data_IF_774056545637
#
_entry.id   IF_774056545637
#
_cell.length_a   1.000
_cell.length_b   1.000
_cell.length_c   1.000
_cell.angle_alpha   90.00
_cell.angle_beta   90.00
_cell.angle_gamma   90.00
#
_symmetry.space_group_name_H-M   'P 1'
#
loop_
_entity.id
_entity.type
_entity.pdbx_description
1 polymer ?
#
# COMPACT_ATOMS: atom_id res chain seq x y z
N UNK A 1 1.56 31.73 10.76
CA UNK A 1 1.39 30.32 11.31
C UNK A 1 2.53 29.79 11.91
N UNK A 2 2.24 29.42 13.40
CA UNK A 2 3.72 28.77 13.96
C UNK A 2 4.26 27.18 13.16
N UNK A 3 5.22 27.29 12.30
CA UNK A 3 5.39 25.62 11.87
C UNK A 3 5.10 25.00 12.70
N UNK A 4 4.13 23.70 13.42
CA UNK A 4 3.88 22.74 14.01
C UNK A 4 5.21 21.52 13.39
N UNK A 5 5.84 21.50 14.72
CA UNK A 5 7.21 20.25 14.34
C UNK A 5 6.10 19.19 14.07
N UNK A 6 6.36 18.59 12.82
CA UNK A 6 5.74 16.54 12.34
C UNK A 6 7.00 16.46 12.90
N UNK A 7 6.90 15.32 13.28
CA UNK A 7 7.99 14.27 13.62
C UNK A 7 7.82 13.29 11.64
N UNK A 8 9.20 13.55 11.42
CA UNK A 8 9.09 13.04 10.41
C UNK A 8 10.43 11.49 10.54
N UNK A 9 9.85 10.28 10.08
CA UNK A 9 10.66 9.22 10.05
C UNK A 9 10.92 8.94 8.90
N UNK A 10 12.15 8.50 8.04
CA UNK A 10 12.24 7.77 6.82
C UNK A 10 12.50 6.87 6.94
N UNK A 11 12.07 5.79 5.93
CA UNK A 11 12.38 4.38 5.88
C UNK A 11 13.62 4.35 4.19
N UNK A 12 14.33 3.93 4.28
CA UNK A 12 15.68 3.82 3.54
C UNK A 12 15.21 2.57 2.38
N UNK A 13 15.99 2.89 1.08
CA UNK A 13 15.72 1.67 0.05
C UNK A 13 15.86 0.48 0.27
N UNK A 14 15.64 -0.95 -0.03
CA UNK A 14 16.10 -1.89 -0.22
C UNK A 14 17.03 -2.01 -1.19
N UNK A 15 16.72 -1.91 -2.05
CA UNK A 15 17.87 -2.22 -3.09
C UNK A 15 18.68 -0.55 -3.70
N UNK A 16 20.23 -0.61 -4.24
CA UNK A 16 20.74 0.38 -4.40
C UNK A 16 19.93 1.45 -5.65
N UNK A 17 19.97 2.54 -5.82
CA UNK A 17 19.28 2.93 -6.54
C UNK A 17 17.99 2.45 -7.18
N UNK A 18 17.11 1.71 -6.08
CA UNK A 18 16.30 1.14 -6.78
C UNK A 18 16.03 -0.06 -8.25
N UNK A 19 17.55 -0.43 -8.17
CA UNK A 19 17.47 -1.40 -9.43
C UNK A 19 17.42 -3.15 -9.16
N UNK A 20 16.58 -3.01 -7.72
CA UNK A 20 15.82 -4.32 -8.03
C UNK A 20 16.90 -5.58 -7.37
N UNK A 21 18.20 -5.34 -7.53
CA UNK A 21 19.23 -6.52 -7.62
C UNK A 21 20.32 -6.80 -6.51
N UNK A 22 20.80 -4.80 -5.88
CA UNK A 22 21.59 -4.90 -5.27
C UNK A 22 21.05 -4.29 -3.31
N UNK A 23 21.28 -5.20 -2.76
CA UNK A 23 21.11 -4.98 -1.48
C UNK A 23 21.99 -3.48 -0.94
N UNK A 24 20.72 -2.53 -0.59
CA UNK A 24 21.56 -1.37 0.01
C UNK A 24 22.42 -2.03 1.65
N UNK A 25 23.21 -0.91 2.54
CA UNK A 25 23.56 -1.68 3.76
C UNK A 25 23.05 -0.85 4.64
N UNK A 26 21.60 -2.03 5.21
CA UNK A 26 21.25 -1.99 6.25
C UNK A 26 21.40 -1.35 7.50
N UNK A 27 22.64 -2.03 7.86
CA UNK A 27 22.96 -1.50 9.31
C UNK A 27 23.56 -0.28 9.19
N UNK A 28 24.31 0.55 8.32
CA UNK A 28 24.71 1.85 8.10
C UNK A 28 23.59 2.79 8.26
N UNK A 29 22.31 2.32 7.03
CA UNK A 29 21.46 3.20 7.50
C UNK A 29 20.40 3.48 8.56
N UNK A 30 19.82 2.23 8.91
CA UNK A 30 19.87 1.99 10.61
C UNK A 30 20.53 3.24 11.61
N UNK A 31 21.99 2.99 11.76
CA UNK A 31 22.25 3.75 12.08
C UNK A 31 22.55 5.27 11.89
N UNK A 32 22.00 5.96 10.71
CA UNK A 32 21.93 7.33 9.84
C UNK A 32 20.74 7.45 10.36
N UNK A 33 19.67 6.64 10.79
CA UNK A 33 18.04 7.11 11.48
C UNK A 33 17.12 6.67 10.40
N UNK A 34 17.22 5.77 9.52
CA UNK A 34 16.01 4.84 9.24
C UNK A 34 15.32 4.22 10.03
N UNK A 35 14.35 3.90 9.82
CA UNK A 35 13.00 3.39 10.59
C UNK A 35 13.05 1.70 9.99
N UNK A 36 13.13 1.77 8.59
CA UNK A 36 12.50 0.70 7.85
C UNK A 36 13.31 0.48 6.68
N UNK A 37 12.51 -0.33 5.71
CA UNK A 37 12.95 -0.16 4.50
C UNK A 37 12.04 -0.61 3.24
N UNK A 38 12.10 0.21 2.08
CA UNK A 38 10.88 -0.08 1.20
C UNK A 38 11.62 0.40 -0.03
N UNK A 39 11.16 0.18 -1.03
CA UNK A 39 11.76 -0.22 -2.49
C UNK A 39 10.12 0.90 -3.17
N UNK A 40 9.14 0.87 -2.25
CA UNK A 40 7.75 1.43 -2.98
C UNK A 40 8.15 2.56 -3.82
N UNK A 41 6.86 2.01 -4.56
CA UNK A 41 6.75 2.29 -6.42
C UNK A 41 7.66 2.00 -7.43
N UNK A 42 8.59 0.94 -7.01
CA UNK A 42 9.36 0.03 -7.92
C UNK A 42 9.58 -1.36 -7.23
N UNK A 43 8.11 -2.43 -7.98
CA UNK A 43 8.02 -3.61 -7.16
C UNK A 43 9.19 -4.68 -7.21
N UNK A 44 9.75 -5.24 -5.95
CA UNK A 44 10.94 -6.11 -5.97
C UNK A 44 10.67 -7.64 -6.77
N UNK A 45 10.95 -7.86 -8.38
CA UNK A 45 10.47 -8.90 -8.89
C UNK A 45 11.40 -10.27 -8.49
N UNK A 46 12.65 -10.05 -7.20
CA UNK A 46 13.49 -10.98 -7.58
C UNK A 46 13.09 -12.04 -6.42
N UNK A 47 12.03 -12.89 -6.43
CA UNK A 47 11.89 -13.85 -5.09
C UNK A 47 13.99 -13.95 -4.08
N UNK A 48 14.98 -14.12 -4.51
CA UNK A 48 15.81 -14.28 -3.78
C UNK A 48 16.31 -13.30 -3.01
N UNK A 49 16.27 -11.44 -4.01
CA UNK A 49 16.40 -10.47 -3.68
C UNK A 49 15.64 -10.40 -2.40
N UNK A 50 14.22 -10.69 -2.45
CA UNK A 50 13.60 -10.48 -1.61
C UNK A 50 13.68 -11.15 0.13
N UNK A 51 14.11 -12.23 -0.48
CA UNK A 51 14.43 -13.50 1.03
C UNK A 51 15.86 -12.79 1.55
N UNK A 52 16.66 -12.17 0.62
CA UNK A 52 17.98 -11.78 1.00
C UNK A 52 17.82 -10.59 2.22
N UNK A 53 16.71 -9.40 1.67
CA UNK A 53 16.31 -8.59 2.27
C UNK A 53 15.74 -8.66 3.89
N UNK A 54 14.74 -9.92 3.52
CA UNK A 54 14.05 -10.35 4.95
C UNK A 54 14.71 -11.31 5.47
N UNK A 55 15.85 -11.70 5.31
CA UNK A 55 17.01 -12.41 6.34
C UNK A 55 17.49 -11.13 7.07
N UNK A 56 18.22 -10.21 6.12
CA UNK A 56 18.67 -8.84 6.87
C UNK A 56 18.00 -8.47 7.84
N UNK A 57 17.19 -8.22 7.50
CA UNK A 57 16.10 -7.04 7.77
C UNK A 57 15.39 -7.64 9.49
N UNK A 58 15.54 -9.40 9.31
CA UNK A 58 15.24 -9.99 10.51
C UNK A 58 16.53 -10.14 11.37
N UNK A 59 17.79 -10.23 11.09
CA UNK A 59 19.08 -10.48 11.51
C UNK A 59 19.15 -8.62 12.48
N UNK A 60 19.36 -7.93 11.48
CA UNK A 60 19.02 -6.12 12.40
C UNK A 60 17.43 -5.85 12.95
N UNK A 61 16.56 -6.98 13.57
CA UNK A 61 15.21 -6.34 14.37
C UNK A 61 14.73 -5.39 13.63
N UNK A 62 14.73 -4.51 12.26
CA UNK A 62 14.14 -4.04 11.37
C UNK A 62 12.93 -4.68 11.01
N UNK A 63 12.23 -4.00 10.13
CA UNK A 63 11.07 -4.20 9.32
C UNK A 63 11.47 -3.67 7.49
N UNK A 64 10.68 -4.44 6.76
CA UNK A 64 10.25 -4.19 5.47
C UNK A 64 8.99 -3.84 5.06
N UNK A 65 8.47 -2.46 4.27
CA UNK A 65 7.37 -2.86 3.40
C UNK A 65 7.45 -2.56 1.83
N UNK A 66 6.45 -3.29 1.73
CA UNK A 66 6.59 -3.74 0.13
C UNK A 66 5.38 -3.46 -0.72
N UNK A 67 5.56 -2.53 -1.80
CA UNK A 67 4.52 -2.37 -2.79
C UNK A 67 4.61 -3.59 -3.71
N UNK A 68 3.14 -4.22 -3.52
CA UNK A 68 3.05 -5.57 -3.86
C UNK A 68 2.47 -5.26 -5.30
N UNK A 69 2.79 -5.51 -6.41
CA UNK A 69 2.47 -5.07 -7.80
C UNK A 69 2.95 -5.58 -8.99
N UNK A 70 2.83 -7.06 -9.36
CA UNK A 70 4.00 -7.72 -10.72
C UNK A 70 3.89 -7.00 -11.79
N UNK A 71 4.58 -6.85 -11.94
CA UNK A 71 4.38 -5.45 -13.80
C UNK A 71 4.51 -6.30 -15.00
N UNK A 72 4.61 -7.62 -14.87
CA UNK A 72 4.76 -8.82 -15.87
C UNK A 72 3.22 -9.41 -16.35
N UNK A 73 2.51 -9.16 -15.08
CA UNK A 73 0.94 -9.19 -15.18
C UNK A 73 0.00 -8.34 -15.08
N UNK A 74 0.65 -7.09 -15.57
CA UNK A 74 -0.03 -5.33 -15.50
C UNK A 74 -0.06 -4.89 -16.77
N UNK A 75 -1.44 -4.37 -17.24
CA UNK A 75 -1.44 -3.16 -17.63
C UNK A 75 -0.65 -1.90 -18.10
N UNK A 76 -1.37 -0.70 -18.13
CA UNK A 76 -1.04 0.76 -17.66
C UNK A 76 -1.69 0.54 -16.12
N UNK A 77 -0.77 1.26 -15.49
CA UNK A 77 -1.37 1.47 -13.98
C UNK A 77 -2.10 2.58 -13.62
N UNK A 78 -2.86 2.69 -12.51
CA UNK A 78 -3.79 3.14 -12.39
C UNK A 78 -5.51 3.26 -12.64
N UNK A 79 -5.56 2.22 -13.34
CA UNK A 79 -6.65 1.81 -14.16
C UNK A 79 -6.63 0.69 -13.52
N UNK A 80 -8.38 0.21 -12.72
CA UNK A 80 -8.68 -1.24 -12.90
C UNK A 80 -9.08 -1.97 -13.98
N UNK A 81 -9.47 -3.35 -14.12
CA UNK A 81 -9.18 -3.99 -15.42
C UNK A 81 -10.59 -3.91 -16.18
N UNK A 82 -11.41 -4.31 -15.26
CA UNK A 82 -12.93 -4.02 -16.40
C UNK A 82 -13.05 -2.25 -16.71
N UNK A 83 -12.73 -1.79 -15.79
CA UNK A 83 -13.49 -0.40 -16.17
C UNK A 83 -12.40 0.20 -17.31
N UNK A 84 -10.86 -0.44 -17.43
CA UNK A 84 -9.64 -0.14 -18.35
C UNK A 84 -10.19 -0.47 -19.88
N UNK A 85 -10.91 -1.56 -19.88
CA UNK A 85 -11.12 -2.07 -21.07
C UNK A 85 -12.58 -1.58 -21.74
N UNK A 86 -13.58 -1.51 -20.55
CA UNK A 86 -15.03 -1.10 -21.31
C UNK A 86 -14.72 0.53 -21.63
N UNK A 87 -14.07 1.53 -20.67
CA UNK A 87 -14.05 2.63 -20.62
C UNK A 87 -13.05 3.14 -21.61
N UNK A 88 -11.89 2.50 -21.66
CA UNK A 88 -10.70 3.18 -21.82
C UNK A 88 -9.91 2.59 -22.72
N UNK A 89 -10.42 1.34 -23.10
CA UNK A 89 -10.25 0.59 -24.58
C UNK A 89 -8.57 0.00 -24.02
N UNK A 90 -8.25 0.00 -23.16
CA UNK A 90 -6.38 -0.64 -22.43
C UNK A 90 -6.60 -1.78 -21.59
N UNK A 91 -5.52 -2.26 -21.66
CA UNK A 91 -5.23 -3.25 -20.64
C UNK A 91 -4.80 -2.37 -18.84
N UNK A 92 -5.99 -2.61 -18.47
CA UNK A 92 -5.97 -2.21 -16.39
C UNK A 92 -4.24 -2.28 -15.58
N UNK A 93 -3.89 -1.96 -14.73
CA UNK A 93 -3.58 -2.82 -13.81
C UNK A 93 -4.46 -4.02 -13.07
N UNK A 94 -3.75 -5.17 -12.90
CA UNK A 94 -4.75 -6.42 -12.69
C UNK A 94 -4.65 -6.67 -11.06
N UNK A 95 -6.01 -7.40 -10.40
CA UNK A 95 -6.36 -7.91 -9.18
C UNK A 95 -4.60 -8.60 -9.05
N UNK A 96 -4.62 -9.49 -9.54
CA UNK A 96 -3.25 -11.19 -9.90
C UNK A 96 -1.90 -10.14 -9.66
N UNK A 97 -2.07 -8.99 -10.41
CA UNK A 97 -0.48 -8.38 -9.77
C UNK A 97 -0.41 -7.97 -8.70
N UNK A 98 -1.57 -7.82 -7.91
CA UNK A 98 -1.14 -7.41 -6.76
C UNK A 98 -0.70 -8.50 -5.52
N UNK A 99 -2.12 -10.06 -5.62
CA UNK A 99 -2.53 -10.51 -4.92
C UNK A 99 -0.72 -12.11 -5.21
N UNK A 100 -1.00 -12.17 -6.31
CA UNK A 100 0.27 -13.06 -6.30
C UNK A 100 1.72 -13.27 -5.82
N UNK A 101 2.06 -11.55 -6.48
CA UNK A 101 3.18 -11.21 -5.61
C UNK A 101 2.95 -10.84 -4.15
N UNK A 102 2.21 -10.54 -3.30
CA UNK A 102 1.86 -10.58 -2.33
C UNK A 102 1.98 -11.75 -1.82
N UNK A 103 0.95 -12.91 -2.28
CA UNK A 103 1.39 -14.08 -2.22
C UNK A 103 2.57 -15.30 -1.60
N UNK A 104 3.63 -14.57 -2.66
CA UNK A 104 5.03 -15.18 -2.75
C UNK A 104 5.62 -14.16 -1.54
N UNK A 105 5.26 -13.49 -1.60
CA UNK A 105 6.12 -12.42 -0.01
C UNK A 105 5.59 -12.55 1.18
N UNK A 106 4.59 -12.69 1.27
CA UNK A 106 3.82 -13.26 3.08
C UNK A 106 4.36 -14.50 3.05
N UNK A 107 4.61 -15.64 2.12
CA UNK A 107 5.24 -16.72 2.45
C UNK A 107 6.97 -16.76 2.80
N UNK A 108 7.59 -16.11 1.76
CA UNK A 108 8.66 -15.79 2.41
C UNK A 108 9.23 -15.10 3.68
N UNK A 109 8.04 -14.51 4.24
CA UNK A 109 8.31 -13.67 5.25
C UNK A 109 7.88 -14.60 6.27
N UNK A 110 6.85 -15.61 5.90
CA UNK A 110 6.92 -16.83 7.24
C UNK A 110 7.50 -17.53 7.54
N UNK A 111 8.61 -17.90 6.57
CA UNK A 111 9.76 -19.01 6.35
C UNK A 111 11.04 -18.02 7.28
N UNK A 112 11.11 -16.82 6.95
CA UNK A 112 12.38 -15.75 7.43
C UNK A 112 11.89 -15.62 8.81
N UNK A 113 10.59 -15.05 9.22
CA UNK A 113 10.23 -14.58 10.74
C UNK A 113 10.49 -13.58 10.33
N UNK A 114 10.69 -12.28 9.02
CA UNK A 114 10.83 -10.94 8.66
C UNK A 114 9.69 -10.60 9.36
N UNK A 115 9.80 -9.46 10.08
CA UNK A 115 8.53 -8.44 10.19
C UNK A 115 8.51 -7.63 8.52
N UNK A 116 7.11 -8.07 8.12
CA UNK A 116 6.65 -7.58 6.59
C UNK A 116 5.50 -6.65 6.98
N UNK A 117 5.72 -5.63 6.52
CA UNK A 117 3.90 -4.42 6.30
C UNK A 117 3.74 -4.30 4.55
N UNK A 118 2.75 -4.33 4.61
CA UNK A 118 2.06 -4.92 3.11
C UNK A 118 1.22 -3.61 2.75
N UNK A 119 1.96 -2.92 1.85
CA UNK A 119 1.52 -1.48 1.71
C UNK A 119 0.27 -1.09 1.12
N UNK A 120 -1.08 -0.18 1.10
CA UNK A 120 -2.24 0.01 0.59
C UNK A 120 -2.95 -1.05 -0.04
N UNK A 121 -3.43 -2.05 0.40
CA UNK A 121 -4.36 -3.29 -0.09
C UNK A 121 -5.60 -2.50 -0.50
N UNK A 122 -5.77 -3.08 -2.21
CA UNK A 122 -7.21 -2.63 -2.62
C UNK A 122 -8.02 -4.22 -3.11
N UNK A 123 -7.14 -5.09 -2.85
CA UNK A 123 -8.33 -6.17 -3.87
C UNK A 123 -8.46 -7.16 -2.58
N UNK A 124 -9.97 -7.75 -2.68
CA UNK A 124 -10.30 -8.57 -1.74
C UNK A 124 -9.26 -9.96 -1.61
N UNK A 125 -8.74 -10.53 -2.49
CA UNK A 125 -8.08 -11.56 -2.48
C UNK A 125 -6.77 -11.11 -1.78
N UNK A 126 -6.45 -9.83 -1.47
CA UNK A 126 -5.24 -9.53 -1.04
C UNK A 126 -5.25 -9.66 0.43
N UNK A 127 -6.20 -8.99 1.31
CA UNK A 127 -7.03 -9.14 2.45
C UNK A 127 -6.96 -11.08 2.74
N UNK A 128 -7.82 -11.84 1.64
CA UNK A 128 -7.14 -13.26 2.29
C UNK A 128 -5.76 -13.83 2.31
N UNK A 129 -5.25 -13.13 1.41
CA UNK A 129 -4.01 -13.85 1.49
C UNK A 129 -3.05 -13.45 2.52
N UNK A 130 -3.22 -12.11 3.42
CA UNK A 130 -2.59 -11.26 3.96
C UNK A 130 -3.18 -12.26 5.74
N UNK A 131 -5.02 -12.03 5.82
CA UNK A 131 -5.52 -13.32 6.86
C UNK A 131 -5.01 -14.57 6.61
N UNK A 132 -4.22 -15.18 5.92
CA UNK A 132 -3.96 -16.82 5.75
C UNK A 132 -2.45 -16.70 6.22
N UNK A 133 -1.62 -15.68 5.79
CA UNK A 133 -0.34 -15.40 6.06
C UNK A 133 0.13 -15.34 7.96
N UNK A 134 -0.96 -14.61 8.42
CA UNK A 134 -1.26 -14.02 9.63
C UNK A 134 -1.59 -15.21 10.21
N UNK A 135 -2.83 -16.37 9.73
CA UNK A 135 -3.13 -17.25 10.37
C UNK A 135 -2.04 -18.57 10.28
N UNK A 136 -0.78 -18.70 9.63
CA UNK A 136 -0.15 -19.45 9.88
C UNK A 136 1.24 -18.87 10.77
N UNK A 137 0.60 -17.65 11.44
CA UNK A 137 1.83 -17.42 11.95
C UNK A 137 3.24 -15.92 11.44
N UNK A 138 3.01 -15.79 10.17
CA UNK A 138 3.89 -14.64 9.96
C UNK A 138 3.80 -13.36 10.69
N UNK A 139 5.02 -12.87 10.52
CA UNK A 139 5.18 -11.78 11.47
C UNK A 139 4.74 -10.30 10.07
N UNK A 140 3.43 -10.54 9.50
CA UNK A 140 2.79 -9.89 8.46
C UNK A 140 1.58 -8.88 9.36
N UNK A 141 2.04 -7.71 8.98
CA UNK A 141 1.01 -6.64 9.20
C UNK A 141 0.99 -6.05 8.03
N UNK A 142 -0.31 -5.02 7.80
CA UNK A 142 -0.92 -4.33 6.47
C UNK A 142 -1.93 -3.43 6.78
N UNK A 143 -1.55 -2.11 5.73
CA UNK A 143 -2.69 -1.14 5.88
C UNK A 143 -3.49 -0.78 4.40
N UNK A 144 -4.21 0.04 4.93
CA UNK A 144 -4.99 0.28 3.23
C UNK A 144 -5.04 1.98 3.32
N UNK A 145 -5.08 2.79 2.28
CA UNK A 145 -5.23 3.97 1.79
C UNK A 145 -6.74 4.53 1.95
N UNK A 146 -7.15 5.56 2.58
CA UNK A 146 -8.77 6.36 2.79
C UNK A 146 -9.03 5.92 1.48
N UNK A 147 -8.85 6.17 0.36
CA UNK A 147 -9.22 6.33 -0.62
C UNK A 147 -9.55 4.75 -1.45
N UNK A 148 -9.09 3.75 -1.01
CA UNK A 148 -9.45 2.24 -0.98
C UNK A 148 -10.81 1.81 -0.47
N UNK A 149 -11.08 2.15 1.15
CA UNK A 149 -12.31 2.24 1.35
C UNK A 149 -13.70 2.88 0.98
N UNK A 150 -13.17 4.20 0.59
CA UNK A 150 -14.02 5.51 0.74
C UNK A 150 -14.85 5.14 -0.81
N UNK A 151 -13.94 5.14 -2.16
CA UNK A 151 -14.45 5.51 -3.16
C UNK A 151 -13.83 3.99 -4.09
N UNK A 152 -14.73 3.49 -5.31
CA UNK A 152 -14.28 2.66 -6.21
C UNK A 152 -13.89 3.03 -7.76
N UNK A 153 -13.81 2.25 -8.22
CA UNK A 153 -12.96 2.68 -9.92
C UNK A 153 -13.79 3.58 -10.50
N UNK A 154 -15.32 3.20 -10.44
CA UNK A 154 -16.67 4.20 -11.14
C UNK A 154 -15.72 6.49 -10.63
N UNK A 155 -15.55 6.13 -9.63
CA UNK A 155 -14.51 7.82 -9.40
C UNK A 155 -13.87 8.51 -10.63
N UNK A 156 -12.81 7.36 -11.13
CA UNK A 156 -12.42 7.28 -12.67
C UNK A 156 -13.32 7.92 -13.58
N UNK A 157 -14.23 7.63 -14.14
CA UNK A 157 -15.29 8.46 -14.90
C UNK A 157 -15.45 9.71 -15.12
N UNK A 158 -15.42 9.90 -13.58
CA UNK A 158 -16.03 11.42 -12.81
C UNK A 158 -15.11 12.49 -12.95
N UNK A 159 -13.73 11.94 -12.62
CA UNK A 159 -12.29 12.69 -11.65
C UNK A 159 -11.27 12.56 -12.72
N UNK A 160 -11.98 11.91 -14.03
CA UNK A 160 -10.41 11.90 -14.86
C UNK A 160 -9.21 11.33 -13.92
N UNK A 161 -8.06 11.66 -14.76
CA UNK A 161 -6.62 11.59 -13.96
C UNK A 161 -6.87 11.95 -12.57
N UNK A 162 -7.23 12.88 -12.01
CA UNK A 162 -7.26 12.97 -10.19
C UNK A 162 -7.58 11.80 -9.67
N UNK A 163 -8.50 10.56 -10.01
CA UNK A 163 -8.62 9.48 -9.56
C UNK A 163 -7.99 8.37 -10.02
N UNK A 164 -7.04 8.80 -10.84
CA UNK A 164 -5.92 7.82 -10.79
C UNK A 164 -4.72 7.53 -10.37
N UNK A 165 -4.58 6.33 -9.24
CA UNK A 165 -3.43 6.30 -8.31
C UNK A 165 -3.15 4.41 -8.46
N UNK A 166 -2.33 4.53 -7.55
CA UNK A 166 -1.67 2.85 -7.81
C UNK A 166 -1.54 2.92 -6.48
N UNK A 167 -2.30 1.25 -6.16
CA UNK A 167 -3.24 0.28 -6.92
C UNK A 167 -4.31 1.53 -6.68
N UNK A 168 -4.73 1.00 -8.03
CA UNK A 168 -6.19 1.53 -8.57
C UNK A 168 -7.23 1.51 -7.52
N UNK A 169 -8.49 1.97 -7.78
CA UNK A 169 -9.61 2.14 -7.05
C UNK A 169 -9.96 0.77 -7.70
N UNK A 170 -10.67 -0.31 -6.79
CA UNK A 170 -11.24 -1.37 -7.31
C UNK A 170 -12.70 -1.43 -7.32
N UNK A 171 -13.56 -2.52 -7.53
CA UNK A 171 -14.74 -3.07 -7.26
C UNK A 171 -15.20 -2.54 -6.14
N UNK A 172 -16.75 -2.36 -6.03
CA UNK A 172 -17.18 -2.24 -4.78
C UNK A 172 -17.03 -3.95 -3.92
N UNK A 173 -17.38 -4.73 -4.24
CA UNK A 173 -16.88 -6.02 -3.47
C UNK A 173 -15.27 -5.61 -3.26
N UNK A 174 -14.37 -5.26 -3.39
CA UNK A 174 -12.99 -4.99 -3.38
C UNK A 174 -13.10 -4.08 -1.78
N UNK A 175 -13.89 -3.10 -2.30
CA UNK A 175 -14.18 -2.16 -1.18
C UNK A 175 -14.76 -2.50 -0.14
N UNK A 176 -15.40 -3.24 -0.08
CA UNK A 176 -16.41 -4.25 1.29
C UNK A 176 -15.08 -5.10 1.92
N UNK A 177 -14.39 -5.73 0.72
CA UNK A 177 -13.50 -6.69 1.42
C UNK A 177 -12.31 -5.57 2.09
N UNK A 178 -11.84 -5.03 1.98
CA UNK A 178 -11.15 -4.32 2.66
C UNK A 178 -11.86 -3.46 3.92
N UNK A 179 -13.02 -3.30 3.94
CA UNK A 179 -13.67 -2.57 5.00
C UNK A 179 -13.35 -4.01 6.03
N UNK A 180 -14.02 -4.99 5.70
CA UNK A 180 -14.54 -6.19 6.72
C UNK A 180 -12.78 -6.46 7.21
N UNK A 181 -11.44 -6.45 6.01
CA UNK A 181 -9.77 -6.41 6.81
C UNK A 181 -10.00 -5.62 7.89
N UNK A 182 -10.40 -4.06 7.54
CA UNK A 182 -10.18 -3.46 8.63
C UNK A 182 -10.83 -3.44 10.12
N UNK A 183 -12.11 -3.73 9.96
CA UNK A 183 -12.94 -4.52 10.95
C UNK A 183 -12.39 -5.58 11.96
N UNK A 184 -12.21 -7.05 11.34
CA UNK A 184 -11.19 -8.29 11.55
C UNK A 184 -10.33 -7.98 12.36
N UNK A 185 -9.44 -6.68 11.99
CA UNK A 185 -7.72 -6.85 12.22
C UNK A 185 -6.90 -7.30 11.52
N UNK A 186 -7.36 -7.84 10.36
CA UNK A 186 -6.48 -8.47 9.43
C UNK A 186 -5.57 -7.33 8.39
N UNK A 187 -6.24 -6.02 8.28
CA UNK A 187 -5.88 -4.47 7.95
C UNK A 187 -5.97 -3.47 9.57
N UNK A 188 -4.81 -3.35 9.94
CA UNK A 188 -4.18 -2.66 11.18
C UNK A 188 -4.24 -0.83 10.99
N UNK A 189 -3.54 -0.74 9.87
CA UNK A 189 -3.24 0.72 9.51
C UNK A 189 -4.19 1.40 8.77
N UNK A 190 -4.07 2.20 8.93
CA UNK A 190 -4.61 3.34 8.00
C UNK A 190 -3.56 4.16 7.59
N UNK A 191 -2.92 4.17 6.19
CA UNK A 191 -2.18 4.74 5.95
C UNK A 191 -2.08 5.79 4.66
N UNK A 192 -2.22 7.06 4.27
CA UNK A 192 -2.83 7.85 3.33
C UNK A 192 -2.16 8.02 1.85
N UNK A 193 -0.89 6.98 2.27
CA UNK A 193 0.04 7.35 0.34
C UNK A 193 -0.49 8.82 -0.17
N UNK A 194 0.39 9.72 0.80
CA UNK A 194 0.33 11.11 0.18
C UNK A 194 1.05 11.41 -1.04
N UNK A 195 0.24 10.94 -1.87
CA UNK A 195 1.09 11.24 -3.57
C UNK A 195 0.68 12.70 -4.25
N UNK A 196 1.24 14.14 -4.11
CA UNK A 196 0.57 14.68 -4.75
C UNK A 196 1.81 14.99 -6.28
N UNK A 197 0.93 15.79 -6.91
CA UNK A 197 1.24 15.93 -8.46
C UNK A 197 0.76 17.42 -8.85
N UNK A 198 1.77 17.67 -9.30
CA UNK A 198 1.15 19.09 -9.88
C UNK A 198 0.08 19.02 -11.08
N UNK A 199 -1.15 20.07 -10.57
CA UNK A 199 -2.54 20.42 -11.25
C UNK A 199 -1.60 20.08 -12.93
N UNK A 200 -0.87 20.80 -13.61
CA UNK A 200 -1.19 20.27 -15.16
C UNK A 200 -0.33 18.81 -15.48
N UNK A 201 0.53 18.03 -14.95
CA UNK A 201 0.51 16.83 -14.65
C UNK A 201 -0.63 15.62 -14.63
N UNK A 202 -1.37 16.27 -13.83
CA UNK A 202 -2.91 15.71 -13.94
C UNK A 202 -3.38 15.86 -15.41
N UNK A 203 -3.95 17.31 -15.41
CA UNK A 203 -4.16 17.54 -16.71
C UNK A 203 -3.69 17.67 -17.88
N UNK A 204 -3.71 15.77 -18.11
CA UNK A 204 -3.31 16.07 -19.79
C UNK A 204 -4.33 15.21 -20.69
N UNK A 205 -4.38 15.75 -22.20
CA UNK A 205 -5.11 15.53 -23.37
C UNK A 205 -5.14 13.36 -22.64
N UNK A 206 -4.18 12.74 -22.77
CA UNK A 206 -4.41 11.09 -22.53
C UNK A 206 -3.88 10.85 -21.00
N UNK A 207 -4.91 10.22 -20.73
CA UNK A 207 -5.07 10.07 -18.99
C UNK A 207 -4.58 9.11 -18.61
N UNK A 208 -3.42 7.89 -19.66
CA UNK A 208 -3.06 6.96 -19.98
C UNK A 208 -1.36 7.24 -19.37
N UNK A 209 -1.34 8.64 -19.62
CA UNK A 209 0.02 9.47 -19.29
C UNK A 209 0.11 10.21 -17.79
N UNK A 210 -0.64 10.28 -17.49
CA UNK A 210 -1.28 11.16 -15.94
C UNK A 210 -0.52 10.32 -15.15
N UNK A 211 0.29 10.87 -14.07
CA UNK A 211 1.33 10.43 -13.33
C UNK A 211 0.07 9.74 -12.40
N UNK A 212 0.42 8.60 -11.84
CA UNK A 212 -0.98 7.83 -10.37
C UNK A 212 -0.24 8.57 -9.17
N UNK A 213 -1.26 8.90 -8.29
CA UNK A 213 -1.23 9.24 -7.05
C UNK A 213 -2.50 10.44 -6.88
N UNK A 214 -2.52 10.39 -5.75
CA UNK A 214 -3.59 11.82 -4.94
C UNK A 214 -2.99 12.02 -3.32
N UNK A 215 -3.72 13.23 -3.05
CA UNK A 215 -3.60 13.82 -1.62
C UNK A 215 -4.34 13.47 -0.87
N UNK A 216 -4.01 12.57 0.27
CA UNK A 216 -4.71 11.81 1.27
C UNK A 216 -4.74 12.81 2.59
N UNK A 217 -3.61 13.73 3.19
CA UNK A 217 -3.22 14.11 4.11
C UNK A 217 -4.53 14.73 5.12
N UNK A 218 -4.79 15.65 4.10
CA UNK A 218 -5.61 16.66 4.54
C UNK A 218 -7.45 15.75 4.42
N UNK A 219 -7.50 14.61 3.62
CA UNK A 219 -8.90 14.11 4.04
C UNK A 219 -9.06 12.76 4.45
N UNK A 220 -8.07 12.36 5.06
CA UNK A 220 -8.08 11.16 5.50
C UNK A 220 -8.92 10.74 6.46
N UNK A 221 -8.86 11.49 7.39
CA UNK A 221 -10.24 11.53 8.55
C UNK A 221 -11.23 11.94 8.39
N UNK A 222 -11.59 12.76 7.59
CA UNK A 222 -12.85 12.94 7.17
C UNK A 222 -13.54 11.49 6.36
N UNK A 223 -12.86 11.16 5.70
CA UNK A 223 -13.16 10.33 4.98
C UNK A 223 -13.28 8.83 5.79
N UNK A 224 -12.10 8.57 7.07
CA UNK A 224 -12.85 7.29 7.93
C UNK A 224 -13.86 7.70 8.69
N UNK A 225 -14.56 9.05 9.07
CA UNK A 225 -15.09 9.79 9.80
C UNK A 225 -16.97 9.19 9.18
N UNK A 226 -16.77 9.90 7.63
CA UNK A 226 -17.92 9.19 6.72
C UNK A 226 -18.33 8.21 6.38
N UNK A 227 -17.14 7.40 5.96
CA UNK A 227 -17.06 6.04 5.34
C UNK A 227 -16.92 4.96 6.01
N UNK A 228 -16.47 5.13 7.60
CA UNK A 228 -16.56 3.93 8.60
C UNK A 228 -17.04 3.98 9.47
N UNK A 229 -17.16 5.29 10.01
CA UNK A 229 -18.03 5.67 11.53
C UNK A 229 -19.25 5.85 11.60
N UNK A 230 -19.68 6.78 10.74
CA UNK A 230 -21.32 7.15 10.28
C UNK A 230 -21.67 5.77 9.80
N UNK A 231 -21.25 5.54 8.86
CA UNK A 231 -21.93 3.92 7.70
C UNK A 231 -21.59 3.19 9.01
N UNK A 232 -21.44 3.31 10.11
CA UNK A 232 -21.34 1.97 11.45
C UNK A 232 -20.82 0.38 11.32
N UNK A 233 -19.53 0.54 10.20
CA UNK A 233 -18.47 -0.09 10.42
C UNK A 233 -17.06 -0.14 10.90
N UNK A 234 -17.03 0.82 11.62
CA UNK A 234 -15.72 0.80 12.83
C UNK A 234 -16.94 1.97 13.71
N UNK A 235 -16.46 1.77 15.54
CA UNK A 235 -16.26 3.05 16.16
C UNK A 235 -15.57 4.24 15.89
N UNK A 236 -15.49 5.48 16.56
CA UNK A 236 -14.55 6.56 16.43
C UNK A 236 -13.20 6.47 17.18
N UNK A 237 -13.24 4.78 17.93
CA UNK A 237 -11.86 4.42 19.09
C UNK A 237 -11.17 3.66 17.80
N UNK A 238 -12.09 2.88 17.34
CA UNK A 238 -11.13 1.74 16.04
C UNK A 238 -10.38 2.35 15.56
N UNK A 239 -10.96 3.66 14.78
CA UNK A 239 -10.51 4.39 13.60
C UNK A 239 -9.13 5.08 13.91
N UNK A 240 -9.71 5.96 15.44
CA UNK A 240 -8.27 6.26 15.91
C UNK A 240 -7.23 5.62 16.08
N UNK A 241 -7.71 4.55 16.68
CA UNK A 241 -6.42 3.52 16.51
C UNK A 241 -5.75 2.78 15.47
N UNK A 242 -6.28 3.09 14.49
CA UNK A 242 -5.96 2.92 13.03
C UNK A 242 -5.16 3.84 12.47
N UNK A 243 -5.31 4.97 13.00
CA UNK A 243 -4.54 5.97 12.61
C UNK A 243 -3.33 6.64 13.60
N UNK A 244 -2.81 6.03 14.45
CA UNK A 244 -2.06 6.59 15.96
C UNK A 244 -1.49 5.27 16.27
N UNK A 245 -2.15 4.54 17.08
CA UNK A 245 -1.51 3.95 18.04
C UNK A 245 -0.89 2.21 17.00
N UNK A 246 -1.67 1.62 16.12
CA UNK A 246 -1.48 0.60 14.86
C UNK A 246 -0.61 0.75 14.22
N UNK A 247 -0.39 2.21 13.74
CA UNK A 247 0.47 2.46 13.00
C UNK A 247 2.08 2.39 13.47
N UNK A 248 1.77 2.80 14.96
CA UNK A 248 3.17 2.81 15.72
C UNK A 248 3.58 1.27 16.21
N UNK A 249 2.84 0.40 16.65
CA UNK A 249 3.24 -1.01 16.67
C UNK A 249 3.34 -1.77 15.80
N UNK A 250 2.47 -1.55 14.41
CA UNK A 250 2.99 -2.54 13.16
C UNK A 250 4.06 -1.57 12.32
N UNK A 251 4.52 -0.94 13.15
CA UNK A 251 6.08 -0.19 12.02
C UNK A 251 7.27 -0.21 13.43
N UNK A 252 6.75 -0.67 14.52
CA UNK A 252 7.64 -0.71 15.95
C UNK A 252 8.36 0.20 15.90
N UNK A 253 7.46 1.66 15.35
CA UNK A 253 8.08 3.13 15.69
C UNK A 253 8.38 3.96 17.15
#
# INVERSE_FOLDING_TARGET
MPRKKINVKTVATITKNFNGQDLTDFQALLEAGAVGFSDDGIPLESSKVVKEAMEEAKNLNTFISLHEEDPGLNGILGFNENIAKEHFHICGATGVAEYAMMARDVMIAYATKAHVHIQHLSKEESVKVVEFAQGLGAQVTAEVAPQHFSKTEALLLTQGSNAKMNPPLRLESDRRAVIEGLKSGVITVIATDHAPHHADEKNVEDITKAPSGMTGLETSLSLGLTYLVEAGELSLMELLEKNDIQPIQALQL
#
